data_IF_462276054242
#
_entry.id   IF_462276054242
#
_cell.length_a   1.000
_cell.length_b   1.000
_cell.length_c   1.000
_cell.angle_alpha   90.00
_cell.angle_beta   90.00
_cell.angle_gamma   90.00
#
_symmetry.space_group_name_H-M   'P 1'
#
loop_
_entity.id
_entity.type
_entity.pdbx_description
1 polymer ?
#
# COMPACT_ATOMS: atom_id res chain seq x y z
N UNK A 1 43.93 -4.46 65.19
CA UNK A 1 44.87 -2.96 65.12
C UNK A 1 45.10 -2.66 63.66
N UNK A 2 45.22 -1.59 63.32
CA UNK A 2 45.03 -0.06 62.62
C UNK A 2 44.17 -0.77 61.63
N UNK A 3 42.98 -0.01 61.64
CA UNK A 3 42.25 0.68 60.63
C UNK A 3 42.92 1.52 59.67
N UNK A 4 42.70 1.23 58.53
CA UNK A 4 42.82 2.80 57.15
C UNK A 4 42.58 3.86 58.02
N UNK A 5 43.97 4.85 57.22
CA UNK A 5 43.47 6.28 56.82
C UNK A 5 43.88 6.91 55.47
N UNK A 6 43.27 7.13 54.63
CA UNK A 6 43.30 7.40 53.35
C UNK A 6 42.70 9.09 52.82
N UNK A 7 43.89 10.26 52.61
CA UNK A 7 43.79 11.43 52.30
C UNK A 7 42.60 11.78 51.51
N UNK A 8 41.11 12.57 52.36
CA UNK A 8 40.62 12.89 51.49
C UNK A 8 40.86 14.14 50.93
N UNK A 9 41.59 14.51 49.39
CA UNK A 9 42.01 15.67 48.71
C UNK A 9 40.03 15.75 48.35
N UNK A 10 39.46 17.05 49.34
CA UNK A 10 38.36 17.89 48.64
C UNK A 10 38.36 18.35 47.44
N UNK A 11 37.47 17.84 46.16
CA UNK A 11 37.80 17.64 44.94
C UNK A 11 36.36 18.54 44.49
N UNK A 12 36.70 20.19 45.21
CA UNK A 12 35.68 20.91 44.67
C UNK A 12 34.69 20.57 42.96
N UNK A 13 33.25 20.65 42.68
CA UNK A 13 32.91 20.44 41.51
C UNK A 13 32.37 22.23 40.73
N UNK A 14 32.70 21.73 39.66
CA UNK A 14 32.85 23.13 38.74
C UNK A 14 31.13 24.07 39.52
N UNK A 15 30.78 22.98 39.58
CA UNK A 15 28.58 23.47 39.95
C UNK A 15 29.06 24.24 41.58
N UNK A 16 29.48 23.82 42.25
CA UNK A 16 29.45 24.15 43.85
C UNK A 16 29.36 25.66 43.76
N UNK A 17 29.67 26.17 42.63
CA UNK A 17 29.53 27.91 43.36
C UNK A 17 28.21 28.09 43.13
N UNK A 18 27.56 28.96 44.65
CA UNK A 18 25.92 29.32 44.44
C UNK A 18 25.80 30.27 43.29
N UNK A 19 24.42 30.11 42.54
CA UNK A 19 24.34 30.24 40.99
C UNK A 19 23.82 31.92 41.59
N UNK A 20 24.08 32.56 41.33
CA UNK A 20 24.22 34.26 41.26
C UNK A 20 22.83 34.36 42.13
N UNK A 21 23.14 35.07 43.20
CA UNK A 21 21.52 35.73 43.57
C UNK A 21 20.92 37.04 42.81
N UNK A 22 19.86 36.94 42.23
CA UNK A 22 19.37 38.05 41.79
C UNK A 22 19.22 39.04 42.34
N UNK A 23 19.30 40.18 41.66
CA UNK A 23 19.13 42.03 42.61
C UNK A 23 18.06 41.90 43.04
N UNK A 24 17.71 42.11 44.55
CA UNK A 24 16.50 42.69 44.58
C UNK A 24 16.05 43.70 44.35
N UNK A 25 14.86 43.55 43.74
CA UNK A 25 13.65 44.41 43.02
C UNK A 25 13.49 45.68 43.95
N UNK A 26 14.31 46.92 43.71
CA UNK A 26 14.15 48.16 44.61
C UNK A 26 12.84 48.81 44.13
N UNK A 27 11.69 49.13 45.15
CA UNK A 27 10.67 49.60 44.77
C UNK A 27 10.72 51.02 43.98
N UNK A 28 10.98 51.51 43.88
CA UNK A 28 11.90 52.62 42.31
C UNK A 28 11.41 52.89 41.27
N UNK A 29 11.86 50.98 40.86
CA UNK A 29 11.94 50.80 39.69
C UNK A 29 11.01 49.26 39.66
N UNK A 30 9.43 49.00 39.50
CA UNK A 30 9.35 47.89 39.32
C UNK A 30 9.53 47.20 37.98
N UNK A 31 9.83 45.75 38.21
CA UNK A 31 9.83 45.25 36.67
C UNK A 31 8.67 44.79 36.04
N UNK A 32 8.41 45.28 34.54
CA UNK A 32 7.14 45.32 33.94
C UNK A 32 6.63 43.86 33.81
N UNK A 33 5.57 43.73 34.05
CA UNK A 33 4.47 42.66 34.25
C UNK A 33 4.04 41.57 33.11
N UNK A 34 3.63 43.07 32.34
CA UNK A 34 3.14 42.62 31.30
C UNK A 34 3.38 43.43 29.94
N UNK A 35 3.17 43.08 28.88
CA UNK A 35 3.60 43.36 27.47
C UNK A 35 3.51 45.24 27.04
N UNK A 36 2.36 45.12 27.66
CA UNK A 36 2.06 47.03 27.61
C UNK A 36 2.50 47.41 28.65
N UNK A 37 3.57 47.33 29.40
CA UNK A 37 4.13 47.88 30.28
C UNK A 37 5.60 48.38 29.69
N UNK A 38 6.00 47.56 28.31
CA UNK A 38 7.15 48.08 27.87
C UNK A 38 6.75 49.46 26.36
N UNK A 39 7.41 50.20 27.28
CA UNK A 39 7.62 51.60 26.52
C UNK A 39 8.70 52.26 25.87
N UNK A 40 8.67 51.00 24.31
CA UNK A 40 9.82 50.72 23.42
C UNK A 40 9.87 52.86 22.57
N UNK A 41 9.58 53.82 23.77
CA UNK A 41 9.13 54.73 23.08
C UNK A 41 9.80 56.55 23.46
N UNK A 42 10.19 56.06 24.72
CA UNK A 42 10.77 57.21 25.72
C UNK A 42 12.21 57.42 25.86
N UNK A 43 12.64 58.51 25.62
CA UNK A 43 14.62 58.93 25.31
C UNK A 43 15.01 58.79 27.10
N UNK A 44 14.30 58.40 28.00
CA UNK A 44 14.95 57.89 29.00
C UNK A 44 14.17 57.09 29.96
N UNK A 45 14.35 56.19 29.24
CA UNK A 45 14.01 54.31 30.14
C UNK A 45 15.60 54.10 31.04
N UNK A 46 15.08 54.13 31.88
CA UNK A 46 16.23 53.79 33.18
C UNK A 46 15.87 52.58 33.65
N UNK A 47 14.68 51.30 32.53
CA UNK A 47 14.81 50.09 32.99
C UNK A 47 16.15 49.46 33.08
N UNK A 48 15.99 48.34 33.95
CA UNK A 48 17.43 47.77 34.28
C UNK A 48 17.54 46.62 33.05
N UNK A 49 16.90 46.38 32.29
CA UNK A 49 16.74 45.68 31.03
C UNK A 49 17.33 45.66 29.86
N UNK A 50 17.32 47.23 30.06
CA UNK A 50 17.78 47.56 28.84
C UNK A 50 19.01 48.15 28.34
N UNK A 51 19.85 48.12 29.78
CA UNK A 51 21.56 48.95 29.89
C UNK A 51 22.24 47.41 29.50
N UNK A 52 22.24 47.41 27.98
CA UNK A 52 23.21 46.25 27.49
C UNK A 52 24.70 47.07 28.21
N UNK A 53 25.60 46.64 28.11
CA UNK A 53 26.98 46.98 28.22
C UNK A 53 27.62 47.14 27.13
N UNK A 54 27.91 48.25 26.70
CA UNK A 54 28.74 48.12 25.23
C UNK A 54 29.96 47.51 25.43
N UNK A 55 30.44 46.02 25.16
CA UNK A 55 31.42 45.56 24.88
C UNK A 55 32.25 46.38 24.10
N UNK A 56 33.43 47.01 24.71
CA UNK A 56 34.46 47.52 23.60
C UNK A 56 35.71 46.68 23.69
N UNK A 57 36.02 46.04 22.69
CA UNK A 57 36.98 45.00 22.45
C UNK A 57 38.72 45.82 22.41
N UNK A 58 39.55 45.65 23.34
CA UNK A 58 40.93 46.13 23.76
C UNK A 58 41.31 45.68 21.70
N UNK A 59 41.58 46.87 21.29
CA UNK A 59 42.13 47.04 19.80
C UNK A 59 40.93 48.25 18.88
N UNK A 60 39.87 48.28 19.36
CA UNK A 60 38.95 48.48 18.71
C UNK A 60 39.13 49.72 17.69
N UNK A 61 40.49 50.78 18.08
CA UNK A 61 40.95 51.92 17.18
C UNK A 61 42.06 51.60 16.73
N UNK A 62 42.74 50.29 16.51
CA UNK A 62 43.47 50.10 15.71
C UNK A 62 43.77 50.33 14.05
N UNK A 63 43.93 50.70 13.31
CA UNK A 63 44.31 51.16 11.60
C UNK A 63 44.19 49.52 10.90
N UNK A 64 42.73 49.25 10.23
CA UNK A 64 42.73 48.25 9.55
C UNK A 64 43.77 47.96 8.60
N UNK A 65 44.66 46.71 9.02
CA UNK A 65 45.56 45.69 7.72
C UNK A 65 44.98 45.24 7.52
N UNK A 66 45.12 45.89 5.82
CA UNK A 66 44.72 44.80 5.19
C UNK A 66 45.45 43.15 4.85
N UNK A 67 45.32 41.94 5.36
CA UNK A 67 45.59 41.16 5.07
C UNK A 67 45.60 40.48 3.69
N UNK A 68 46.91 40.62 3.18
CA UNK A 68 47.58 39.87 1.90
C UNK A 68 46.49 38.55 1.71
N UNK A 69 45.96 38.28 0.99
CA UNK A 69 45.66 37.29 0.52
C UNK A 69 47.17 35.83 0.14
N UNK A 70 46.77 35.05 0.91
CA UNK A 70 47.63 34.18 1.05
C UNK A 70 47.62 33.02 -0.17
N UNK A 71 48.33 33.15 -1.13
CA UNK A 71 47.92 32.08 -2.41
C UNK A 71 47.39 30.89 -2.32
N UNK A 72 47.52 30.28 -0.98
CA UNK A 72 47.13 28.61 -0.91
C UNK A 72 45.67 28.27 -1.27
N UNK A 73 45.40 29.10 -2.12
CA UNK A 73 43.51 28.59 -2.48
C UNK A 73 43.65 28.60 -3.75
N UNK A 74 44.59 28.44 -4.49
CA UNK A 74 44.34 28.54 -6.20
C UNK A 74 44.87 26.91 -6.66
N UNK A 75 44.78 25.96 -5.49
CA UNK A 75 44.76 24.56 -6.52
C UNK A 75 43.14 24.37 -6.67
N UNK A 76 43.14 23.96 -7.92
CA UNK A 76 41.60 23.54 -8.60
C UNK A 76 41.20 22.22 -7.34
N UNK A 77 40.32 22.91 -7.05
CA UNK A 77 38.78 22.07 -5.91
C UNK A 77 38.44 21.06 -6.83
N UNK A 78 39.14 20.18 -6.19
CA UNK A 78 38.72 18.59 -6.57
C UNK A 78 36.78 18.36 -6.24
N UNK A 79 36.08 18.44 -7.08
CA UNK A 79 35.02 18.24 -6.73
C UNK A 79 34.65 17.41 -5.58
N UNK A 80 34.26 17.46 -4.29
CA UNK A 80 34.35 16.47 -3.36
C UNK A 80 33.43 15.38 -4.14
N UNK A 81 33.34 14.30 -3.98
CA UNK A 81 31.90 13.58 -4.74
C UNK A 81 30.76 13.52 -3.78
N UNK A 82 29.90 14.28 -4.27
CA UNK A 82 28.58 14.63 -3.59
C UNK A 82 28.25 12.98 -3.33
N UNK A 83 28.21 13.10 -2.13
CA UNK A 83 27.57 12.21 -1.46
C UNK A 83 26.56 11.19 -2.04
N UNK A 84 26.81 10.30 -2.76
CA UNK A 84 25.85 9.70 -2.92
C UNK A 84 24.56 9.51 -2.49
N UNK A 85 23.38 10.23 -2.55
CA UNK A 85 22.37 10.56 -2.16
C UNK A 85 21.97 8.65 -1.78
N UNK A 86 22.03 8.86 0.09
CA UNK A 86 21.84 7.50 0.44
C UNK A 86 19.94 7.03 0.23
N UNK A 87 20.02 6.31 -0.59
CA UNK A 87 18.87 5.62 -1.38
C UNK A 87 17.90 5.62 0.05
N UNK A 88 17.01 6.24 0.20
CA UNK A 88 15.75 6.07 1.45
C UNK A 88 16.05 4.35 1.12
N UNK A 89 16.18 3.81 1.99
CA UNK A 89 15.77 2.38 2.31
C UNK A 89 14.31 2.53 2.43
N UNK A 90 13.46 2.69 1.47
CA UNK A 90 12.11 2.75 1.35
C UNK A 90 11.81 1.45 2.60
N UNK A 91 11.67 1.48 3.84
CA UNK A 91 11.32 0.21 4.21
C UNK A 91 9.81 0.32 4.02
N UNK A 92 9.79 -0.75 3.10
CA UNK A 92 8.76 -1.88 2.11
C UNK A 92 8.49 -2.06 4.08
N UNK A 93 6.30 -2.12 3.78
CA UNK A 93 6.14 -2.31 5.34
C UNK A 93 6.28 -3.63 5.66
N UNK A 94 6.80 -4.26 6.37
CA UNK A 94 7.01 -5.80 6.53
C UNK A 94 5.57 -6.61 6.86
N UNK A 95 4.63 -6.78 5.57
CA UNK A 95 3.69 -7.38 5.79
C UNK A 95 3.94 -8.85 6.24
N UNK A 96 3.18 -9.15 6.92
CA UNK A 96 3.28 -10.41 7.42
C UNK A 96 3.90 -11.20 6.11
N UNK A 97 5.16 -12.35 6.62
CA UNK A 97 5.75 -12.67 5.26
C UNK A 97 4.94 -13.99 4.32
N UNK A 98 4.14 -14.62 5.52
CA UNK A 98 2.83 -15.78 4.77
C UNK A 98 1.66 -14.91 3.43
N UNK A 99 1.83 -13.60 3.73
CA UNK A 99 0.80 -13.24 2.67
C UNK A 99 1.07 -13.72 1.09
N UNK A 100 2.30 -13.35 0.63
CA UNK A 100 2.12 -14.15 -0.58
C UNK A 100 1.95 -15.62 -1.23
N UNK A 101 2.39 -16.44 0.28
CA UNK A 101 2.06 -17.93 -0.04
C UNK A 101 0.15 -18.16 0.23
N UNK A 102 -0.40 -17.07 1.17
CA UNK A 102 -2.00 -17.04 0.96
C UNK A 102 -2.68 -16.60 -0.47
N UNK A 103 -1.78 -16.00 -0.53
CA UNK A 103 -2.27 -14.90 -2.20
C UNK A 103 -2.18 -16.69 -3.32
N UNK A 104 -0.79 -17.14 -3.52
CA UNK A 104 -0.75 -18.23 -3.98
C UNK A 104 -1.73 -19.64 -3.73
N UNK A 105 -1.98 -19.80 -2.49
CA UNK A 105 -2.81 -20.98 -2.11
C UNK A 105 -4.50 -20.36 -2.32
N UNK A 106 -4.49 -19.18 -2.71
CA UNK A 106 -5.94 -19.06 -3.43
C UNK A 106 -5.94 -18.71 -4.55
N UNK A 107 -5.13 -18.79 -5.70
CA UNK A 107 -4.70 -18.75 -6.66
C UNK A 107 -5.16 -20.77 -7.19
N UNK A 108 -4.02 -21.29 -6.62
CA UNK A 108 -4.33 -22.42 -6.51
C UNK A 108 -5.76 -23.46 -6.20
N UNK A 109 -6.59 -23.04 -5.93
CA UNK A 109 -7.48 -23.23 -5.15
C UNK A 109 -8.62 -22.81 -6.63
N UNK A 110 -8.80 -21.32 -6.21
CA UNK A 110 -9.68 -20.92 -7.52
C UNK A 110 -9.30 -21.43 -8.45
N UNK A 111 -8.44 -21.17 -9.13
CA UNK A 111 -7.76 -21.44 -10.70
C UNK A 111 -7.58 -23.02 -10.79
N UNK A 112 -7.48 -23.81 -9.84
CA UNK A 112 -7.15 -25.42 -9.91
C UNK A 112 -8.61 -25.33 -9.96
N UNK A 113 -9.62 -25.44 -9.29
CA UNK A 113 -11.17 -25.55 -9.45
C UNK A 113 -11.37 -25.39 -10.15
N UNK A 114 -11.67 -24.11 -11.31
CA UNK A 114 -11.62 -23.69 -12.23
C UNK A 114 -10.96 -24.65 -13.52
N UNK A 115 -10.25 -24.84 -13.42
CA UNK A 115 -9.34 -25.69 -14.21
C UNK A 115 -10.06 -27.17 -14.02
N UNK A 116 -10.22 -28.13 -13.38
CA UNK A 116 -11.14 -29.37 -13.26
C UNK A 116 -12.00 -28.91 -14.15
N UNK A 117 -12.97 -28.06 -13.79
CA UNK A 117 -14.54 -27.97 -14.09
C UNK A 117 -14.37 -27.57 -15.27
N UNK A 118 -13.04 -26.24 -16.07
CA UNK A 118 -13.19 -26.38 -17.22
C UNK A 118 -13.34 -27.85 -18.17
N UNK A 119 -11.90 -28.70 -17.85
CA UNK A 119 -11.50 -29.64 -18.63
C UNK A 119 -13.00 -30.80 -18.64
N UNK A 120 -13.39 -30.91 -17.34
CA UNK A 120 -14.60 -31.67 -17.27
C UNK A 120 -15.95 -31.68 -18.66
N UNK A 121 -15.94 -29.92 -18.44
CA UNK A 121 -16.97 -29.20 -19.63
C UNK A 121 -16.33 -29.50 -20.89
N UNK A 122 -14.83 -29.63 -21.11
CA UNK A 122 -14.15 -29.24 -22.08
C UNK A 122 -13.65 -30.50 -22.96
N UNK A 123 -13.49 -32.08 -22.02
CA UNK A 123 -12.61 -33.17 -22.88
C UNK A 123 -13.80 -34.21 -21.71
N UNK A 124 -14.56 -33.90 -21.25
CA UNK A 124 -15.65 -35.14 -20.72
C UNK A 124 -14.75 -36.03 -19.43
N UNK A 125 -13.56 -35.58 -19.56
CA UNK A 125 -12.61 -36.23 -18.43
C UNK A 125 -13.03 -36.43 -16.89
N UNK A 126 -13.42 -37.29 -15.91
CA UNK A 126 -13.66 -36.98 -14.87
C UNK A 126 -15.17 -37.56 -14.37
N UNK A 127 -15.89 -38.35 -15.32
CA UNK A 127 -17.68 -38.29 -15.81
C UNK A 127 -17.94 -36.67 -16.02
N UNK A 128 -17.26 -36.29 -16.47
CA UNK A 128 -17.82 -34.93 -17.11
C UNK A 128 -18.67 -34.81 -18.18
N UNK A 129 -19.12 -33.73 -18.74
CA UNK A 129 -20.61 -34.00 -19.55
C UNK A 129 -19.58 -33.93 -21.14
N UNK A 130 -18.60 -33.19 -21.14
CA UNK A 130 -17.74 -33.03 -22.33
C UNK A 130 -18.50 -31.73 -23.04
N UNK A 131 -17.79 -31.31 -24.21
CA UNK A 131 -18.31 -30.21 -24.55
C UNK A 131 -19.71 -29.73 -25.55
N UNK A 132 -20.44 -31.29 -25.94
CA UNK A 132 -21.46 -31.36 -26.32
C UNK A 132 -22.64 -31.54 -25.04
N UNK A 133 -22.04 -32.12 -24.19
CA UNK A 133 -23.22 -32.46 -22.79
C UNK A 133 -23.84 -31.16 -22.40
N UNK A 134 -22.55 -30.47 -22.66
CA UNK A 134 -22.45 -28.94 -21.44
C UNK A 134 -23.28 -28.27 -22.50
N UNK A 135 -22.92 -28.19 -23.70
CA UNK A 135 -23.99 -27.03 -24.74
C UNK A 135 -25.23 -27.71 -24.62
N UNK A 136 -25.57 -29.58 -24.61
CA UNK A 136 -26.72 -29.63 -24.51
C UNK A 136 -27.34 -29.06 -23.20
N UNK A 137 -27.07 -29.38 -22.01
CA UNK A 137 -27.50 -28.90 -20.76
C UNK A 137 -27.48 -27.19 -20.94
N UNK A 138 -26.79 -26.51 -21.34
CA UNK A 138 -27.41 -24.80 -21.80
C UNK A 138 -28.35 -24.45 -22.56
N UNK A 139 -28.41 -25.42 -23.78
CA UNK A 139 -29.93 -25.77 -24.77
C UNK A 139 -30.84 -25.99 -23.38
N UNK A 140 -31.33 -26.97 -23.14
CA UNK A 140 -32.08 -27.26 -22.22
C UNK A 140 -32.25 -26.06 -21.43
N UNK A 141 -31.88 -25.13 -20.59
CA UNK A 141 -31.83 -24.37 -20.02
C UNK A 141 -32.18 -23.32 -20.61
N UNK A 142 -32.36 -23.12 -22.15
CA UNK A 142 -33.38 -22.50 -22.74
C UNK A 142 -31.75 -21.12 -23.34
N UNK A 143 -30.80 -21.39 -23.30
CA UNK A 143 -29.58 -20.62 -24.00
C UNK A 143 -29.78 -19.71 -25.63
N UNK A 144 -30.27 -19.15 -25.74
CA UNK A 144 -30.49 -19.22 -27.94
C UNK A 144 -29.02 -19.45 -28.42
N UNK A 145 -28.00 -19.42 -27.93
CA UNK A 145 -26.28 -19.12 -28.16
C UNK A 145 -25.46 -20.49 -27.74
N UNK A 146 -26.29 -21.74 -27.16
CA UNK A 146 -26.07 -23.04 -26.51
C UNK A 146 -24.31 -23.10 -26.63
N UNK A 147 -24.06 -23.29 -27.86
CA UNK A 147 -22.76 -23.91 -28.45
C UNK A 147 -22.03 -22.66 -28.17
N UNK A 148 -21.91 -20.99 -28.11
CA UNK A 148 -21.01 -20.41 -28.09
C UNK A 148 -20.54 -20.46 -26.60
N UNK A 149 -21.86 -19.94 -25.78
CA UNK A 149 -21.58 -20.07 -24.10
C UNK A 149 -21.06 -21.22 -23.98
N UNK A 150 -21.18 -22.36 -24.59
CA UNK A 150 -20.54 -24.04 -23.83
C UNK A 150 -19.38 -23.57 -24.73
N UNK A 151 -18.36 -23.16 -25.43
CA UNK A 151 -17.24 -22.78 -25.97
C UNK A 151 -16.24 -21.87 -24.78
N UNK A 152 -17.31 -20.82 -24.97
CA UNK A 152 -16.80 -19.49 -24.07
C UNK A 152 -16.61 -20.14 -22.77
N UNK A 153 -17.48 -20.72 -21.74
CA UNK A 153 -17.50 -21.12 -20.78
C UNK A 153 -16.31 -22.58 -20.71
N UNK A 154 -16.64 -23.25 -20.99
CA UNK A 154 -15.27 -24.06 -20.94
C UNK A 154 -13.87 -23.92 -21.54
N UNK A 155 -13.31 -22.66 -22.14
CA UNK A 155 -12.08 -22.11 -22.54
C UNK A 155 -11.96 -21.40 -21.78
N UNK A 156 -12.65 -20.41 -21.46
CA UNK A 156 -12.57 -19.71 -20.09
C UNK A 156 -11.95 -20.31 -18.60
N UNK A 157 -12.88 -21.37 -18.07
CA UNK A 157 -12.29 -22.11 -17.56
C UNK A 157 -10.68 -22.32 -16.90
N UNK A 158 -10.89 -23.12 -18.46
CA UNK A 158 -9.66 -23.95 -18.47
C UNK A 158 -8.35 -22.28 -18.81
N UNK A 159 -8.69 -21.76 -19.50
CA UNK A 159 -7.13 -20.63 -19.59
C UNK A 159 -7.29 -19.71 -18.72
N UNK A 160 -8.59 -19.29 -17.84
CA UNK A 160 -8.38 -18.53 -16.48
C UNK A 160 -7.75 -19.29 -15.38
N UNK A 161 -8.42 -20.87 -15.75
CA UNK A 161 -8.18 -21.31 -14.42
C UNK A 161 -6.34 -21.90 -14.60
N UNK A 162 -5.66 -22.01 -15.93
CA UNK A 162 -4.19 -22.35 -15.85
C UNK A 162 -3.48 -20.82 -15.74
N UNK A 163 -3.96 -19.82 -16.17
CA UNK A 163 -3.22 -18.72 -16.05
C UNK A 163 -2.98 -18.10 -14.75
N UNK A 164 -4.13 -18.61 -13.91
CA UNK A 164 -4.21 -17.90 -12.44
C UNK A 164 -3.48 -18.88 -11.24
N UNK A 165 -3.55 -20.25 -11.71
CA UNK A 165 -2.24 -21.18 -11.52
C UNK A 165 -1.14 -20.80 -11.75
N UNK A 166 -0.56 -20.56 -12.55
CA UNK A 166 0.71 -20.05 -13.20
C UNK A 166 1.09 -18.47 -12.71
N UNK A 167 0.12 -17.47 -12.48
CA UNK A 167 0.18 -16.47 -12.02
C UNK A 167 0.47 -15.40 -13.35
N UNK A 168 -0.14 -15.76 -14.21
CA UNK A 168 0.21 -14.92 -16.13
C UNK A 168 -1.40 -14.07 -15.59
N UNK A 169 -1.19 -12.53 -16.12
CA UNK A 169 -2.15 -11.55 -16.36
C UNK A 169 -3.48 -12.25 -15.39
N UNK A 170 -2.56 -12.30 -13.99
CA UNK A 170 -3.76 -12.34 -13.22
C UNK A 170 -4.91 -11.70 -12.62
N UNK A 171 -4.83 -10.51 -12.74
CA UNK A 171 -6.16 -9.54 -12.80
C UNK A 171 -6.93 -10.12 -13.67
N UNK A 172 -6.80 -10.13 -15.44
CA UNK A 172 -7.48 -10.71 -16.33
C UNK A 172 -8.15 -12.26 -16.00
N UNK A 173 -7.05 -12.93 -15.78
CA UNK A 173 -7.37 -14.48 -15.59
C UNK A 173 -8.05 -14.69 -14.93
N UNK A 174 -8.34 -14.20 -13.45
CA UNK A 174 -9.14 -13.61 -12.11
C UNK A 174 -10.18 -13.08 -13.07
N UNK A 175 -10.48 -12.17 -13.88
CA UNK A 175 -11.86 -11.86 -14.48
C UNK A 175 -12.44 -12.83 -15.41
N UNK A 176 -11.58 -13.42 -16.22
CA UNK A 176 -12.23 -14.41 -16.83
C UNK A 176 -13.11 -15.41 -15.92
N UNK A 177 -12.57 -16.08 -15.12
CA UNK A 177 -13.39 -16.94 -13.56
C UNK A 177 -14.54 -16.36 -13.81
N UNK A 178 -14.49 -15.06 -12.91
CA UNK A 178 -15.73 -14.32 -12.37
C UNK A 178 -16.72 -13.83 -13.41
N UNK A 179 -16.26 -13.65 -14.62
CA UNK A 179 -17.14 -13.86 -15.73
C UNK A 179 -17.69 -15.47 -15.68
N UNK A 180 -16.94 -15.88 -15.62
CA UNK A 180 -17.70 -17.58 -15.65
C UNK A 180 -18.44 -18.18 -14.26
N UNK A 181 -18.13 -17.66 -13.07
CA UNK A 181 -18.52 -17.55 -11.92
C UNK A 181 -20.33 -16.68 -12.41
N UNK A 182 -20.09 -15.49 -12.55
CA UNK A 182 -21.47 -15.23 -12.61
C UNK A 182 -22.12 -15.68 -13.54
N UNK A 183 -22.16 -16.33 -14.49
CA UNK A 183 -22.84 -17.15 -15.23
C UNK A 183 -23.26 -18.35 -15.05
N UNK A 184 -22.51 -19.36 -14.43
CA UNK A 184 -22.77 -20.26 -13.48
C UNK A 184 -24.27 -19.89 -12.46
N UNK A 185 -23.69 -18.86 -11.43
CA UNK A 185 -25.04 -18.66 -10.46
C UNK A 185 -26.14 -18.37 -11.04
N UNK A 186 -25.83 -17.49 -12.32
CA UNK A 186 -27.04 -16.52 -12.71
C UNK A 186 -27.87 -18.16 -13.46
N UNK A 187 -27.44 -19.04 -14.20
CA UNK A 187 -28.14 -20.76 -14.81
C UNK A 187 -28.54 -21.11 -13.18
N UNK A 188 -27.88 -21.49 -12.02
CA UNK A 188 -28.27 -22.17 -11.27
C UNK A 188 -29.70 -20.76 -10.73
N UNK A 189 -29.58 -20.09 -10.42
CA UNK A 189 -30.38 -18.94 -9.74
C UNK A 189 -31.97 -19.18 -10.79
N UNK A 190 -31.57 -19.43 -12.36
CA UNK A 190 -32.95 -19.60 -13.12
C UNK A 190 -33.26 -20.82 -13.18
N UNK A 191 -32.92 -22.08 -12.81
CA UNK A 191 -33.20 -23.45 -12.40
C UNK A 191 -34.13 -23.61 -11.53
N UNK A 192 -34.59 -22.73 -10.43
CA UNK A 192 -35.23 -23.42 -9.21
C UNK A 192 -36.06 -21.74 -9.04
N UNK A 193 -37.26 -21.84 -8.65
CA UNK A 193 -38.29 -20.99 -8.19
C UNK A 193 -37.69 -20.34 -6.94
N UNK A 194 -37.14 -19.19 -6.76
CA UNK A 194 -36.96 -18.55 -5.56
C UNK A 194 -35.33 -18.81 -5.02
N UNK A 195 -34.40 -17.69 -4.03
CA UNK A 195 -33.21 -17.75 -3.88
C UNK A 195 -32.74 -18.87 -2.65
N UNK A 196 -32.38 -20.12 -3.67
CA UNK A 196 -31.97 -21.02 -3.00
C UNK A 196 -30.16 -20.67 -2.77
N UNK A 197 -29.76 -21.16 -1.93
CA UNK A 197 -28.56 -20.73 -1.10
C UNK A 197 -27.51 -21.92 -1.21
N UNK A 198 -28.16 -22.84 -0.43
CA UNK A 198 -27.41 -23.67 0.52
C UNK A 198 -27.89 -25.47 -0.23
N UNK A 199 -26.46 -25.69 -1.05
CA UNK A 199 -26.51 -27.13 -1.28
C UNK A 199 -27.76 -28.15 -1.36
N UNK A 200 -28.06 -29.33 -2.01
CA UNK A 200 -27.38 -28.97 -3.18
C UNK A 200 -27.39 -28.30 -4.70
N UNK A 201 -28.97 -27.90 -4.51
CA UNK A 201 -29.28 -27.23 -5.51
C UNK A 201 -29.50 -25.34 -5.01
N UNK A 202 -28.20 -25.10 -4.26
CA UNK A 202 -27.93 -23.25 -4.03
C UNK A 202 -26.78 -22.82 -4.66
N UNK A 203 -26.37 -21.64 -4.45
CA UNK A 203 -25.59 -20.91 -5.37
C UNK A 203 -24.55 -20.75 -4.55
N UNK A 204 -24.30 -21.18 -2.95
CA UNK A 204 -23.30 -20.74 -2.46
C UNK A 204 -21.99 -20.88 -2.83
N UNK A 205 -21.59 -22.01 -3.35
CA UNK A 205 -19.94 -22.05 -3.95
C UNK A 205 -19.66 -21.40 -5.42
N UNK A 206 -20.85 -20.82 -6.52
CA UNK A 206 -20.16 -20.03 -7.60
C UNK A 206 -20.44 -18.56 -6.98
N UNK A 207 -20.97 -18.19 -6.02
CA UNK A 207 -20.81 -17.03 -5.08
C UNK A 207 -19.47 -17.27 -4.37
N UNK A 208 -19.45 -17.58 -3.64
CA UNK A 208 -17.88 -17.97 -2.88
C UNK A 208 -16.80 -17.65 -3.77
N UNK A 209 -17.01 -18.63 -4.98
CA UNK A 209 -16.06 -18.58 -5.70
C UNK A 209 -15.48 -17.17 -6.65
N UNK A 210 -16.69 -16.57 -6.82
CA UNK A 210 -16.53 -15.84 -7.67
C UNK A 210 -16.21 -14.01 -6.61
N UNK A 211 -16.41 -14.31 -5.60
CA UNK A 211 -15.85 -13.22 -4.74
C UNK A 211 -14.65 -13.29 -4.17
N UNK A 212 -13.92 -14.86 -4.14
CA UNK A 212 -12.85 -14.85 -4.14
C UNK A 212 -11.71 -14.40 -5.39
N UNK A 213 -12.38 -14.86 -6.42
CA UNK A 213 -11.72 -14.36 -7.86
C UNK A 213 -11.86 -12.88 -7.72
N UNK A 214 -12.81 -11.83 -7.91
CA UNK A 214 -13.09 -10.77 -7.01
C UNK A 214 -11.71 -9.83 -6.15
N UNK A 215 -11.72 -10.89 -5.26
CA UNK A 215 -10.51 -10.68 -4.72
C UNK A 215 -9.39 -10.88 -4.91
N UNK A 216 -8.84 -11.46 -5.68
CA UNK A 216 -7.66 -12.15 -6.39
C UNK A 216 -7.40 -11.06 -7.39
N UNK A 217 -8.71 -10.09 -7.97
CA UNK A 217 -8.41 -9.19 -8.42
C UNK A 217 -8.14 -8.18 -8.37
N UNK A 218 -8.28 -7.78 -6.83
CA UNK A 218 -8.30 -5.86 -5.94
C UNK A 218 -6.95 -6.54 -5.44
N UNK A 219 -6.70 -8.01 -5.00
CA UNK A 219 -5.17 -8.19 -4.21
C UNK A 219 -4.06 -8.18 -5.39
N UNK A 220 -4.09 -8.82 -6.44
CA UNK A 220 -3.15 -9.23 -7.51
C UNK A 220 -2.46 -10.14 -7.91
N UNK A 221 -1.31 -10.66 -7.84
CA UNK A 221 -0.88 -11.78 -8.14
C UNK A 221 0.44 -11.96 -7.26
N UNK A 222 0.36 -11.49 -6.10
CA UNK A 222 1.72 -11.45 -5.23
C UNK A 222 3.02 -12.07 -5.67
N UNK A 223 3.83 -12.25 -5.01
CA UNK A 223 5.15 -12.09 -5.53
C UNK A 223 5.65 -13.72 -6.09
N UNK A 224 5.34 -14.61 -5.42
CA UNK A 224 5.15 -16.11 -6.24
C UNK A 224 4.19 -16.23 -7.56
N UNK A 225 4.73 -15.85 -8.16
CA UNK A 225 4.09 -15.73 -9.35
C UNK A 225 4.80 -15.13 -10.86
N UNK A 226 4.68 -16.03 -11.50
CA UNK A 226 5.72 -15.41 -13.14
C UNK A 226 5.38 -13.88 -13.78
N UNK A 227 4.25 -13.10 -12.82
CA UNK A 227 4.08 -11.82 -13.06
C UNK A 227 4.32 -11.02 -11.73
N UNK A 228 4.76 -11.53 -10.74
CA UNK A 228 4.60 -10.80 -8.92
C UNK A 228 6.20 -10.09 -9.53
N UNK A 229 6.79 -10.00 -10.37
CA UNK A 229 7.96 -9.27 -10.57
C UNK A 229 7.64 -8.25 -11.45
N UNK A 230 6.77 -8.05 -12.46
CA UNK A 230 6.31 -7.03 -13.22
C UNK A 230 5.90 -5.88 -12.63
N UNK A 231 5.66 -4.50 -13.33
CA UNK A 231 5.69 -3.27 -12.57
C UNK A 231 4.24 -3.20 -12.62
N UNK A 232 3.72 -3.93 -13.93
CA UNK A 232 2.16 -3.32 -14.38
C UNK A 232 1.17 -4.18 -13.35
N UNK A 233 1.56 -5.21 -12.60
CA UNK A 233 0.71 -6.48 -11.89
C UNK A 233 0.81 -5.61 -10.45
N UNK A 234 1.76 -4.62 -10.27
CA UNK A 234 2.21 -4.52 -8.69
C UNK A 234 1.61 -2.96 -8.54
N UNK A 235 1.04 -2.44 -9.34
CA UNK A 235 0.44 -0.91 -8.94
C UNK A 235 -0.75 -0.51 -9.53
N UNK A 236 -1.96 -1.24 -9.03
CA UNK A 236 -2.82 -0.97 -9.47
C UNK A 236 -4.36 -0.40 -8.56
N UNK A 237 -3.81 1.29 -8.57
CA UNK A 237 -5.10 1.78 -8.35
C UNK A 237 -6.48 2.07 -9.00
N UNK A 238 -6.20 1.56 -10.20
CA UNK A 238 -7.28 2.28 -11.19
C UNK A 238 -7.45 1.01 -12.08
N UNK A 239 -6.27 -0.14 -12.21
CA UNK A 239 -6.28 -1.37 -13.08
C UNK A 239 -6.79 -2.12 -12.57
N UNK A 240 -6.79 -2.20 -11.19
CA UNK A 240 -7.63 -3.42 -10.42
C UNK A 240 -8.80 -3.11 -10.80
N UNK A 241 -9.68 -1.83 -10.32
CA UNK A 241 -10.79 -1.72 -10.64
C UNK A 241 -11.70 -1.53 -11.65
N UNK A 242 -10.55 -1.32 -12.75
CA UNK A 242 -11.40 -1.25 -14.15
C UNK A 242 -11.65 -2.68 -14.88
N UNK A 243 -10.33 -3.78 -14.49
CA UNK A 243 -10.43 -5.00 -14.41
C UNK A 243 -11.70 -5.50 -13.98
N UNK A 244 -11.83 -5.61 -12.79
CA UNK A 244 -13.22 -6.08 -12.08
C UNK A 244 -14.36 -5.27 -12.40
N UNK A 245 -14.75 -4.34 -12.94
CA UNK A 245 -15.37 -3.90 -13.38
C UNK A 245 -15.86 -4.38 -14.70
N UNK A 246 -14.86 -4.81 -15.93
CA UNK A 246 -14.86 -4.80 -16.88
C UNK A 246 -14.78 -6.72 -16.90
N UNK A 247 -14.72 -7.66 -16.02
CA UNK A 247 -14.90 -8.87 -15.65
C UNK A 247 -16.50 -9.10 -15.71
N UNK A 248 -17.02 -8.30 -14.57
CA UNK A 248 -18.49 -8.24 -14.39
C UNK A 248 -19.17 -7.76 -15.48
N UNK A 249 -18.74 -6.63 -15.97
CA UNK A 249 -19.63 -6.45 -17.37
C UNK A 249 -19.35 -7.66 -18.42
N UNK A 250 -18.42 -8.51 -18.72
CA UNK A 250 -18.13 -9.30 -19.13
C UNK A 250 -19.08 -10.56 -19.17
N UNK A 251 -19.33 -11.15 -17.90
CA UNK A 251 -20.19 -11.76 -17.03
C UNK A 251 -21.39 -11.43 -17.74
N UNK A 252 -21.99 -10.56 -17.26
CA UNK A 252 -23.45 -10.32 -17.48
C UNK A 252 -23.51 -9.63 -19.13
N UNK A 253 -22.73 -9.56 -19.59
CA UNK A 253 -23.23 -8.83 -21.23
C UNK A 253 -23.10 -10.64 -21.75
N UNK A 254 -22.37 -11.54 -21.30
CA UNK A 254 -22.52 -13.14 -22.13
C UNK A 254 -23.73 -13.05 -21.46
N UNK A 255 -24.08 -13.22 -20.00
CA UNK A 255 -25.60 -13.97 -20.03
C UNK A 255 -26.32 -12.91 -20.95
N UNK A 256 -26.48 -11.40 -21.22
CA UNK A 256 -27.76 -10.89 -21.46
C UNK A 256 -27.94 -11.47 -22.95
N UNK A 257 -26.27 -11.50 -24.02
CA UNK A 257 -26.50 -11.39 -25.25
C UNK A 257 -26.63 -12.86 -25.85
N UNK A 258 -26.08 -14.13 -24.87
CA UNK A 258 -26.51 -15.18 -25.31
C UNK A 258 -27.49 -16.39 -24.34
N UNK A 259 -27.90 -15.91 -23.91
CA UNK A 259 -28.70 -16.48 -22.99
C UNK A 259 -30.12 -15.82 -23.61
N UNK A 260 -30.27 -14.86 -24.51
CA UNK A 260 -31.61 -14.05 -25.12
C UNK A 260 -32.50 -13.58 -24.64
N UNK A 261 -32.48 -13.56 -23.22
CA UNK A 261 -33.82 -12.84 -22.19
C UNK A 261 -32.52 -11.45 -21.79
N UNK A 262 -33.41 -10.19 -22.09
CA UNK A 262 -33.21 -8.78 -21.68
C UNK A 262 -33.96 -8.94 -19.98
N UNK A 263 -32.65 -8.36 -18.85
CA UNK A 263 -33.01 -8.03 -17.86
C UNK A 263 -34.32 -7.22 -17.17
N UNK A 264 -34.70 -6.49 -18.13
CA UNK A 264 -35.68 -5.53 -18.18
C UNK A 264 -36.95 -5.75 -19.12
N UNK A 265 -37.56 -6.67 -19.59
CA UNK A 265 -38.76 -7.52 -19.60
C UNK A 265 -39.17 -8.42 -19.15
#
# INVERSE_FOLDING_TARGET
MSDADKPTGNVSSPYDSPTEQFPTVSAKNPLPRTDDDLDFGSTNANSLTEQIPTYRAPGADQPTVALERETAYDAPITAVPTAEAVAGTTETPRGRGTLDLGLLALRLAVGGTALVHGLQKLTGIWNGPGLGGFETMLADAGFQQAKWMAILGAVGEVAGGALLILGLLTPVAAASVLAVMINAWALRQASAPGLEYFAPAGTEYEMLLGICAGVIILTGPGRISLDGRRGWATRPFVGSLVVLILGIAAGVCTWIFLNGANPLI
#
